data_IF_615590185495
#
_entry.id   IF_615590185495
#
_cell.length_a   1.000
_cell.length_b   1.000
_cell.length_c   1.000
_cell.angle_alpha   90.00
_cell.angle_beta   90.00
_cell.angle_gamma   90.00
#
_symmetry.space_group_name_H-M   'P 1'
#
loop_
_entity.id
_entity.type
_entity.pdbx_description
1 polymer ?
#
# COMPACT_ATOMS: atom_id res chain seq x y z
N UNK A 1 -3.68 6.43 -5.91
CA UNK A 1 -4.39 5.53 -6.02
C UNK A 1 -5.85 5.63 -6.18
N UNK A 2 -7.37 5.48 -6.63
CA UNK A 2 -8.42 5.42 -6.70
C UNK A 2 -8.76 4.73 -5.51
N UNK A 3 -10.22 5.21 -4.51
CA UNK A 3 -10.13 4.12 -3.53
C UNK A 3 -11.23 3.11 -4.49
N UNK A 4 -10.91 1.38 -4.50
CA UNK A 4 -11.76 0.46 -4.94
C UNK A 4 -12.78 0.71 -3.60
N UNK A 5 -12.37 -0.13 -2.59
CA UNK A 5 -13.91 -0.04 -1.43
C UNK A 5 -13.23 0.08 -0.39
N UNK A 6 -14.36 0.28 0.73
CA UNK A 6 -13.89 0.51 2.48
C UNK A 6 -14.65 -0.34 2.69
N UNK A 7 -13.65 -1.08 3.73
CA UNK A 7 -14.24 -2.34 4.85
C UNK A 7 -14.33 -1.76 6.34
N UNK A 8 -15.44 -1.98 6.52
CA UNK A 8 -16.25 -1.60 7.78
C UNK A 8 -15.53 -2.45 8.96
N UNK A 9 -14.64 -2.11 9.89
CA UNK A 9 -14.22 -2.75 10.77
C UNK A 9 -14.67 -2.13 12.33
N UNK A 10 -14.81 -3.24 13.22
CA UNK A 10 -15.48 -2.73 14.76
C UNK A 10 -13.62 -2.28 15.11
N UNK A 11 -12.22 -2.39 14.82
CA UNK A 11 -11.32 -1.93 14.83
C UNK A 11 -11.27 -0.62 14.57
N UNK A 12 -11.97 0.33 13.42
CA UNK A 12 -12.80 1.37 13.13
C UNK A 12 -12.48 2.34 14.43
N UNK A 13 -13.70 1.80 14.74
CA UNK A 13 -14.70 2.37 15.47
C UNK A 13 -13.77 2.00 17.28
N UNK A 14 -13.60 0.95 17.30
CA UNK A 14 -12.59 1.02 18.50
C UNK A 14 -11.63 2.11 18.91
N UNK A 15 -10.90 2.28 17.66
CA UNK A 15 -9.44 3.50 17.81
C UNK A 15 -9.86 4.93 17.36
N UNK A 16 -11.13 5.25 16.96
CA UNK A 16 -11.82 6.06 17.21
C UNK A 16 -12.00 6.17 18.67
N UNK A 17 -13.01 5.77 19.36
CA UNK A 17 -13.22 6.05 21.16
C UNK A 17 -11.93 6.23 21.31
N UNK A 18 -10.80 5.40 21.42
CA UNK A 18 -9.60 5.64 21.92
C UNK A 18 -9.03 6.87 21.74
N UNK A 19 -8.80 7.38 20.66
CA UNK A 19 -8.20 8.50 20.07
C UNK A 19 -8.80 9.98 21.06
N UNK A 20 -10.71 9.25 20.84
CA UNK A 20 -11.37 10.93 21.09
C UNK A 20 -11.23 10.68 22.78
N UNK A 21 -11.04 9.29 23.45
CA UNK A 21 -10.94 9.38 25.39
C UNK A 21 -9.18 10.27 25.07
N UNK A 22 -8.01 9.72 24.56
CA UNK A 22 -7.49 10.59 24.51
C UNK A 22 -6.90 12.20 24.35
N UNK A 23 -8.07 12.71 23.48
CA UNK A 23 -8.02 13.99 23.24
C UNK A 23 -8.73 14.86 24.43
N UNK A 24 -10.19 13.82 25.16
CA UNK A 24 -10.59 14.36 26.01
C UNK A 24 -9.81 14.68 27.26
N UNK A 25 -8.91 13.86 27.99
CA UNK A 25 -7.98 14.20 28.69
C UNK A 25 -6.50 15.08 28.80
N UNK A 26 -6.32 15.31 27.33
CA UNK A 26 -5.68 16.03 26.92
C UNK A 26 -5.98 17.29 27.41
N UNK A 27 -7.05 17.85 26.54
CA UNK A 27 -7.98 19.00 26.56
C UNK A 27 -8.21 19.51 28.40
N UNK A 28 -8.73 18.31 29.10
CA UNK A 28 -8.58 18.80 30.60
C UNK A 28 -7.24 18.79 31.33
N UNK A 29 -5.98 18.57 30.77
CA UNK A 29 -4.40 18.74 31.29
C UNK A 29 -4.45 19.98 30.64
N UNK A 30 -4.27 20.30 29.67
CA UNK A 30 -4.66 21.95 29.12
C UNK A 30 -5.34 22.75 29.88
N UNK A 31 -6.84 22.72 30.30
CA UNK A 31 -7.51 23.33 31.08
C UNK A 31 -7.39 23.85 32.46
N UNK A 32 -6.56 22.62 32.98
CA UNK A 32 -5.53 22.42 34.78
C UNK A 32 -4.16 23.54 34.42
N UNK A 33 -3.57 23.33 33.52
CA UNK A 33 -2.39 24.03 33.78
C UNK A 33 -2.52 25.28 32.84
N UNK A 34 -3.69 25.98 32.41
CA UNK A 34 -4.54 27.03 32.16
C UNK A 34 -4.34 28.00 33.47
N UNK A 35 -5.08 26.99 34.01
CA UNK A 35 -5.72 27.57 35.83
C UNK A 35 -4.40 27.73 36.70
N UNK A 36 -3.84 26.72 36.41
CA UNK A 36 -1.96 27.19 37.34
C UNK A 36 -1.35 27.80 36.60
N UNK A 37 -1.33 28.49 35.64
CA UNK A 37 -0.50 29.41 35.08
C UNK A 37 -0.69 30.68 35.91
N UNK A 38 -2.23 30.83 36.19
CA UNK A 38 -2.66 32.21 36.71
C UNK A 38 -2.50 32.31 37.75
N UNK A 39 -2.31 31.07 38.86
CA UNK A 39 -2.09 31.03 40.25
C UNK A 39 -0.31 31.36 39.91
N UNK A 40 0.07 30.82 39.46
CA UNK A 40 1.76 30.56 39.30
C UNK A 40 2.23 32.02 39.12
N UNK A 41 1.90 32.76 37.87
CA UNK A 41 1.94 34.36 37.38
C UNK A 41 1.57 35.63 38.27
N UNK A 42 0.43 35.11 39.76
CA UNK A 42 0.22 35.37 40.87
C UNK A 42 1.62 35.06 41.82
N UNK A 43 2.49 34.50 42.19
CA UNK A 43 3.20 33.62 42.88
C UNK A 43 2.64 33.17 43.74
N UNK A 44 1.56 32.48 43.39
CA UNK A 44 0.80 31.23 44.20
C UNK A 44 0.99 29.77 44.27
N UNK A 45 1.69 29.57 43.18
CA UNK A 45 1.92 28.55 42.84
C UNK A 45 3.46 27.99 42.93
N UNK A 46 4.58 26.98 43.30
CA UNK A 46 5.31 26.74 43.29
C UNK A 46 6.40 25.96 41.99
N UNK A 47 7.25 26.76 41.44
CA UNK A 47 8.38 26.26 40.13
C UNK A 47 7.83 24.76 39.99
N UNK A 48 8.07 23.91 41.05
CA UNK A 48 7.76 22.44 41.01
C UNK A 48 6.66 22.41 40.64
N UNK A 49 5.71 22.50 41.22
CA UNK A 49 3.78 22.41 40.95
C UNK A 49 3.64 22.67 39.74
N UNK A 50 3.85 23.67 38.79
CA UNK A 50 3.85 24.66 37.46
C UNK A 50 4.33 23.56 36.50
N UNK A 51 5.48 23.02 36.87
CA UNK A 51 6.41 21.76 35.79
C UNK A 51 5.58 20.68 35.68
N UNK A 52 5.26 20.25 37.27
CA UNK A 52 4.38 19.29 37.37
C UNK A 52 3.24 18.86 36.11
N UNK A 53 2.07 20.13 36.01
CA UNK A 53 1.20 19.75 35.27
C UNK A 53 1.51 20.42 33.97
N UNK A 54 2.56 21.04 33.85
CA UNK A 54 3.23 21.06 32.13
C UNK A 54 3.60 19.82 31.81
N UNK A 55 4.45 18.76 32.35
CA UNK A 55 4.21 17.39 32.60
C UNK A 55 3.82 16.51 31.79
N UNK A 56 2.27 16.90 32.56
CA UNK A 56 0.87 15.99 32.70
C UNK A 56 0.47 16.53 31.14
N UNK A 57 0.62 17.66 30.31
CA UNK A 57 -0.05 18.06 29.09
C UNK A 57 0.76 17.32 28.47
N UNK A 58 2.07 17.09 28.53
CA UNK A 58 2.82 17.04 27.98
C UNK A 58 3.09 14.76 27.26
N UNK A 59 2.45 14.79 28.38
CA UNK A 59 2.18 13.01 28.51
C UNK A 59 0.21 12.80 27.77
N UNK A 60 -0.26 13.39 28.35
CA UNK A 60 -1.41 13.59 27.72
C UNK A 60 -1.37 13.56 26.28
N UNK A 61 -0.67 15.02 26.00
CA UNK A 61 -0.45 14.72 24.36
C UNK A 61 0.22 13.44 23.39
N UNK A 62 1.36 13.08 24.13
CA UNK A 62 1.83 12.13 23.56
C UNK A 62 0.84 10.90 23.66
N UNK A 63 0.20 10.32 24.53
CA UNK A 63 -0.70 9.65 24.55
C UNK A 63 -1.95 9.74 23.26
N UNK A 64 -2.59 11.41 23.14
CA UNK A 64 -3.66 11.70 22.03
C UNK A 64 -2.66 10.91 20.62
N UNK A 65 -1.27 11.67 20.76
CA UNK A 65 -0.74 11.68 19.31
C UNK A 65 -0.36 10.58 19.14
N UNK A 66 -0.51 9.34 19.92
CA UNK A 66 -0.14 7.44 19.94
C UNK A 66 -1.82 7.26 18.97
N UNK A 67 -2.87 7.48 19.93
CA UNK A 67 -4.31 7.01 19.50
C UNK A 67 -4.32 7.48 18.22
N UNK A 68 -3.86 8.65 17.99
CA UNK A 68 -4.50 9.13 16.59
C UNK A 68 -3.62 8.60 15.84
N UNK A 69 -2.35 8.05 15.71
CA UNK A 69 -1.84 7.22 14.62
C UNK A 69 -2.37 6.10 14.49
N UNK A 70 -2.70 5.42 15.59
CA UNK A 70 -3.53 3.98 15.62
C UNK A 70 -4.74 4.07 14.76
N UNK A 71 -5.40 5.56 15.17
CA UNK A 71 -6.52 5.35 14.33
C UNK A 71 -6.63 5.75 12.63
N UNK A 72 -5.67 6.41 12.43
CA UNK A 72 -4.97 7.08 11.12
C UNK A 72 -4.84 5.62 10.36
N UNK A 73 -3.95 4.90 10.86
CA UNK A 73 -3.52 3.38 10.54
C UNK A 73 -4.70 2.39 10.34
N UNK A 74 -5.96 2.67 10.82
CA UNK A 74 -6.86 1.77 11.29
C UNK A 74 -7.60 2.05 9.60
N UNK A 75 -7.70 3.24 9.81
CA UNK A 75 -8.46 3.52 8.14
C UNK A 75 -7.91 3.79 7.43
N UNK A 76 -6.48 3.97 7.27
CA UNK A 76 -5.58 3.42 6.00
C UNK A 76 -6.20 1.84 5.79
N UNK A 77 -5.69 1.03 6.56
CA UNK A 77 -5.70 -0.44 6.70
C UNK A 77 -7.34 -0.65 6.45
N UNK A 78 -8.52 -0.24 6.26
CA UNK A 78 -9.82 -0.16 5.83
C UNK A 78 -10.23 0.20 4.41
N UNK A 79 -9.42 1.14 4.16
CA UNK A 79 -9.56 1.65 2.34
C UNK A 79 -8.59 1.34 1.85
N UNK A 80 -9.58 0.33 0.74
CA UNK A 80 -8.14 -0.69 -0.32
C UNK A 80 -8.36 0.87 -1.42
N UNK A 81 -7.36 0.43 -2.11
CA UNK A 81 -7.37 1.63 -3.02
C UNK A 81 -6.00 0.92 -4.17
N UNK A 82 -6.46 1.50 -5.46
CA UNK A 82 -5.65 0.61 -6.66
C UNK A 82 -4.32 1.00 -6.17
N UNK A 83 -3.38 -0.23 -6.23
CA UNK A 83 -2.16 -0.03 -6.35
C UNK A 83 -1.05 0.88 -7.82
N UNK A 84 -1.73 0.68 -8.34
CA UNK A 84 -1.39 0.94 -9.83
C UNK A 84 -2.11 1.47 -10.82
N UNK A 85 -2.19 2.21 -11.92
CA UNK A 85 -2.72 2.90 -12.84
C UNK A 85 -2.97 1.66 -13.96
N UNK A 86 -4.08 1.08 -14.25
CA UNK A 86 -4.79 0.36 -15.06
C UNK A 86 -6.63 -0.11 -14.70
N UNK A 87 -6.44 -1.29 -15.76
CA UNK A 87 -8.42 -1.39 -16.04
C UNK A 87 -8.34 -2.35 -15.29
N UNK A 88 -9.95 -2.12 -14.39
CA UNK A 88 -10.27 -3.62 -13.78
C UNK A 88 -10.83 -5.01 -14.30
N UNK A 89 -10.32 -5.30 -14.00
CA UNK A 89 -10.45 -6.77 -15.00
C UNK A 89 -11.49 -7.77 -14.25
N UNK A 90 -11.71 -7.93 -13.29
CA UNK A 90 -12.93 -8.67 -12.15
C UNK A 90 -12.83 -7.61 -10.75
N UNK A 91 -14.01 -7.83 -10.28
CA UNK A 91 -13.95 -7.18 -8.91
C UNK A 91 -15.06 -8.03 -8.23
N UNK A 92 -15.17 -9.21 -8.16
CA UNK A 92 -15.68 -10.47 -7.12
C UNK A 92 -16.59 -10.18 -5.74
N UNK A 93 -16.67 -8.31 -5.34
CA UNK A 93 -16.99 -8.09 -4.08
C UNK A 93 -18.76 -6.84 -4.65
N UNK A 94 -19.18 -7.90 -3.49
CA UNK A 94 -20.65 -6.79 -3.32
C UNK A 94 -20.71 -6.00 -2.39
N UNK A 95 -21.80 -4.88 -1.88
CA UNK A 95 -21.53 -4.62 -0.49
C UNK A 95 -22.40 -5.00 0.21
N UNK A 96 -21.89 -5.58 1.43
CA UNK A 96 -21.78 -6.30 2.32
C UNK A 96 -21.46 -7.25 2.56
N UNK A 97 -20.68 -8.05 1.40
CA UNK A 97 -19.88 -8.67 1.90
C UNK A 97 -19.24 -8.76 2.69
N UNK A 98 -19.00 -10.05 3.42
CA UNK A 98 -17.63 -10.50 4.10
C UNK A 98 -16.55 -10.98 3.33
N UNK A 99 -15.72 -9.95 3.90
CA UNK A 99 -13.98 -10.00 3.05
C UNK A 99 -12.98 -10.63 4.49
N UNK A 100 -12.14 -11.42 4.14
CA UNK A 100 -10.98 -11.94 5.15
C UNK A 100 -9.82 -11.51 4.48
N UNK A 101 -8.68 -11.21 5.65
CA UNK A 101 -7.58 -10.70 4.97
C UNK A 101 -6.51 -11.18 3.99
N UNK A 102 -6.80 -12.64 3.49
CA UNK A 102 -6.73 -13.14 2.41
C UNK A 102 -7.01 -13.39 1.01
N UNK A 103 -8.51 -12.33 0.97
CA UNK A 103 -9.53 -12.60 -0.05
C UNK A 103 -8.60 -11.67 -1.26
N UNK A 104 -9.00 -11.86 -2.43
CA UNK A 104 -8.97 -11.30 -3.58
C UNK A 104 -9.87 -10.03 -3.82
N UNK A 105 -9.56 -9.32 -3.44
CA UNK A 105 -11.13 -8.36 -4.13
C UNK A 105 -11.21 -7.89 -5.13
N UNK A 106 -10.25 -7.46 -6.28
CA UNK A 106 -10.19 -6.64 -7.40
C UNK A 106 -8.52 -7.48 -8.29
N UNK A 107 -8.68 -8.15 -9.29
CA UNK A 107 -7.62 -7.45 -10.22
C UNK A 107 -7.85 -6.65 -11.31
N UNK A 108 -6.76 -5.91 -11.29
CA UNK A 108 -6.06 -4.97 -11.93
C UNK A 108 -5.05 -5.31 -12.95
N UNK A 109 -5.59 -5.00 -14.09
CA UNK A 109 -4.54 -4.70 -15.29
C UNK A 109 -3.87 -3.63 -15.53
N UNK A 110 -2.34 -3.50 -15.05
CA UNK A 110 -1.86 -2.34 -15.29
C UNK A 110 -2.04 -1.82 -16.56
N UNK A 111 -1.93 -0.67 -17.26
CA UNK A 111 -0.98 0.08 -18.38
C UNK A 111 0.28 0.13 -18.38
N UNK A 112 0.81 -0.99 -18.27
CA UNK A 112 2.19 -0.95 -19.00
C UNK A 112 2.60 -1.97 -20.05
N UNK A 113 3.69 -1.96 -20.44
CA UNK A 113 4.42 -2.77 -21.53
C UNK A 113 4.15 -3.97 -21.19
N UNK A 114 3.17 -4.58 -22.26
CA UNK A 114 3.28 -6.39 -22.46
C UNK A 114 4.10 -6.84 -22.08
N UNK A 115 4.20 -7.93 -22.03
CA UNK A 115 5.62 -8.63 -21.71
C UNK A 115 5.63 -9.74 -21.90
N UNK A 116 6.17 -10.83 -22.43
CA UNK A 116 6.46 -11.89 -22.91
C UNK A 116 6.60 -13.21 -22.33
N UNK A 117 6.80 -14.06 -21.89
CA UNK A 117 7.94 -14.71 -21.11
C UNK A 117 8.03 -16.00 -21.94
N UNK A 118 9.14 -16.57 -22.73
CA UNK A 118 9.37 -17.63 -22.56
C UNK A 118 10.64 -18.41 -22.40
N UNK A 119 11.18 -19.81 -22.88
CA UNK A 119 12.11 -20.32 -22.64
C UNK A 119 13.40 -20.96 -23.41
N UNK A 120 14.30 -20.77 -23.12
CA UNK A 120 15.48 -21.08 -24.57
C UNK A 120 16.55 -21.82 -23.92
N UNK A 121 17.00 -23.06 -24.87
CA UNK A 121 17.57 -23.65 -24.32
C UNK A 121 19.47 -22.79 -24.48
N UNK A 122 20.58 -23.41 -23.53
CA UNK A 122 21.94 -23.19 -23.25
C UNK A 122 22.68 -23.01 -24.87
N UNK A 123 22.27 -23.70 -25.58
CA UNK A 123 22.98 -23.59 -27.16
C UNK A 123 22.12 -22.02 -27.72
N UNK A 124 20.63 -21.84 -27.44
CA UNK A 124 20.39 -20.38 -28.27
C UNK A 124 20.85 -19.25 -27.25
N UNK A 125 21.05 -18.86 -25.99
CA UNK A 125 21.54 -18.10 -25.22
C UNK A 125 22.86 -17.69 -25.79
N UNK A 126 24.20 -18.18 -26.66
CA UNK A 126 25.01 -17.43 -27.21
C UNK A 126 24.71 -16.88 -28.08
N UNK A 127 23.39 -16.72 -29.03
CA UNK A 127 22.85 -16.20 -30.33
C UNK A 127 22.15 -15.06 -29.76
N UNK A 128 21.44 -15.11 -28.38
CA UNK A 128 20.74 -13.71 -27.75
C UNK A 128 21.07 -12.36 -27.10
N UNK A 129 21.34 -11.38 -27.47
CA UNK A 129 21.21 -10.56 -26.52
C UNK A 129 20.32 -9.43 -26.02
N UNK A 130 20.24 -8.96 -24.46
CA UNK A 130 19.36 -8.08 -24.33
C UNK A 130 19.16 -7.03 -25.06
N UNK A 131 18.24 -6.21 -25.78
CA UNK A 131 17.40 -5.03 -26.76
C UNK A 131 17.21 -5.79 -28.15
N UNK A 132 17.86 -7.17 -28.35
CA UNK A 132 17.82 -7.84 -29.81
C UNK A 132 15.65 -7.65 -29.84
N UNK A 133 16.11 -7.80 -31.15
CA UNK A 133 14.79 -7.63 -32.09
C UNK A 133 14.16 -9.17 -32.06
N UNK A 134 12.33 -9.42 -31.67
CA UNK A 134 12.30 -10.64 -32.36
C UNK A 134 10.58 -10.42 -32.92
N UNK A 135 10.40 -11.49 -33.67
CA UNK A 135 9.00 -11.24 -33.82
C UNK A 135 8.06 -12.35 -33.13
N UNK A 136 7.30 -11.96 -32.86
CA UNK A 136 6.13 -13.27 -32.03
C UNK A 136 5.36 -13.40 -32.96
N UNK A 137 4.54 -14.96 -32.74
CA UNK A 137 3.20 -14.70 -33.81
C UNK A 137 2.08 -15.66 -32.83
N UNK A 138 1.30 -14.69 -33.12
CA UNK A 138 -0.31 -15.14 -32.45
C UNK A 138 -1.43 -15.07 -33.17
N UNK A 139 -2.25 -16.18 -33.48
CA UNK A 139 -3.57 -16.03 -34.03
C UNK A 139 -3.16 -15.06 -35.58
N UNK A 140 -1.93 -15.87 -36.16
CA UNK A 140 -1.65 -15.05 -37.52
C UNK A 140 -1.44 -13.53 -37.63
N UNK A 141 -0.71 -12.74 -36.33
CA UNK A 141 -0.51 -11.52 -36.49
C UNK A 141 0.79 -11.89 -35.89
N UNK A 142 1.59 -10.85 -36.25
CA UNK A 142 2.82 -10.67 -35.94
C UNK A 142 2.93 -9.35 -35.12
N UNK A 143 3.82 -9.53 -33.92
CA UNK A 143 3.87 -8.47 -32.71
C UNK A 143 5.29 -8.71 -32.75
N UNK A 144 6.03 -7.27 -32.79
CA UNK A 144 7.63 -6.77 -32.50
C UNK A 144 7.87 -6.75 -30.94
N UNK A 145 8.81 -6.92 -30.58
CA UNK A 145 9.58 -6.99 -29.27
C UNK A 145 10.87 -7.16 -29.04
N UNK A 146 11.39 -6.43 -28.07
CA UNK A 146 12.74 -6.68 -27.47
C UNK A 146 12.84 -7.26 -26.22
N UNK A 147 14.02 -8.43 -26.79
CA UNK A 147 14.45 -9.05 -25.25
C UNK A 147 14.62 -7.92 -24.21
N UNK A 148 13.87 -8.28 -23.31
CA UNK A 148 14.38 -7.41 -21.54
C UNK A 148 15.23 -7.94 -20.58
N UNK A 149 15.05 -9.27 -20.86
CA UNK A 149 15.58 -9.63 -19.51
C UNK A 149 16.33 -11.10 -19.98
N UNK A 150 16.90 -11.33 -19.46
CA UNK A 150 17.65 -12.65 -19.90
C UNK A 150 18.19 -13.27 -18.61
N UNK A 151 17.53 -14.79 -18.14
CA UNK A 151 18.06 -15.22 -16.66
C UNK A 151 19.47 -15.59 -17.06
N UNK A 152 20.03 -15.97 -16.30
CA UNK A 152 21.81 -16.48 -15.99
C UNK A 152 21.57 -17.48 -15.35
N UNK A 153 20.32 -17.88 -14.62
CA UNK A 153 19.71 -19.13 -13.75
C UNK A 153 18.59 -19.61 -14.56
N UNK A 154 19.01 -21.49 -14.53
CA UNK A 154 18.18 -22.85 -15.18
C UNK A 154 17.52 -22.40 -14.11
N UNK A 155 15.96 -22.60 -14.93
CA UNK A 155 14.98 -22.96 -14.02
C UNK A 155 15.08 -24.56 -13.82
N UNK A 156 14.58 -24.63 -12.43
CA UNK A 156 15.16 -26.37 -12.05
C UNK A 156 13.85 -27.64 -12.55
N UNK A 157 12.72 -26.93 -13.01
CA UNK A 157 11.85 -27.94 -13.30
C UNK A 157 12.49 -28.25 -14.62
N UNK A 158 12.08 -26.93 -15.78
CA UNK A 158 12.37 -27.57 -17.27
C UNK A 158 13.69 -27.54 -18.04
N UNK A 159 15.02 -27.23 -16.90
CA UNK A 159 16.22 -27.50 -17.62
C UNK A 159 16.84 -26.05 -18.89
N UNK A 160 16.05 -25.27 -18.77
CA UNK A 160 16.18 -24.15 -19.80
C UNK A 160 16.56 -22.60 -18.55
N UNK A 161 16.41 -21.68 -20.01
CA UNK A 161 16.98 -20.48 -19.34
C UNK A 161 15.52 -19.27 -19.67
N UNK A 162 15.20 -18.81 -18.76
CA UNK A 162 13.97 -18.01 -19.08
C UNK A 162 14.20 -16.74 -19.53
N UNK A 163 13.88 -16.26 -21.00
CA UNK A 163 13.59 -14.86 -21.51
C UNK A 163 12.29 -13.81 -21.17
N UNK A 164 12.88 -12.69 -21.07
CA UNK A 164 11.81 -11.68 -21.17
C UNK A 164 11.59 -11.10 -22.37
N UNK A 165 10.66 -10.87 -22.91
CA UNK A 165 10.60 -9.59 -23.94
C UNK A 165 9.00 -8.63 -23.61
N UNK A 166 10.03 -7.29 -24.13
CA UNK A 166 8.65 -6.02 -24.22
C UNK A 166 8.31 -5.96 -25.47
N UNK A 167 6.87 -6.33 -25.58
CA UNK A 167 6.01 -6.18 -26.96
C UNK A 167 6.12 -4.36 -27.28
N UNK A 168 6.31 -4.02 -28.46
CA UNK A 168 6.22 -2.29 -29.03
C UNK A 168 4.76 -2.17 -28.93
N UNK A 169 4.15 -2.62 -29.38
CA UNK A 169 2.52 -2.59 -29.56
C UNK A 169 1.52 -4.16 -29.43
N UNK A 170 1.19 -3.83 -28.48
CA UNK A 170 0.55 -5.26 -28.01
C UNK A 170 -1.19 -5.10 -27.63
N UNK A 171 -1.66 -4.21 -28.67
CA UNK A 171 -3.30 -3.77 -28.56
C UNK A 171 -3.56 -5.26 -29.27
N UNK A 172 -4.74 -5.38 -28.55
CA UNK A 172 -5.49 -6.79 -28.81
C UNK A 172 -4.99 -7.99 -28.21
N UNK A 173 -3.54 -8.29 -27.68
CA UNK A 173 -3.07 -9.23 -26.68
C UNK A 173 -3.69 -9.13 -25.31
N UNK A 174 -4.63 -9.81 -25.05
CA UNK A 174 -5.17 -10.22 -23.54
C UNK A 174 -3.83 -10.70 -22.41
N UNK A 175 -3.70 -10.27 -21.34
CA UNK A 175 -3.29 -11.06 -20.24
C UNK A 175 -3.10 -12.65 -20.12
N UNK A 176 -2.00 -13.29 -19.73
CA UNK A 176 -2.48 -14.66 -19.55
C UNK A 176 -2.02 -15.44 -20.73
N UNK A 177 -2.21 -14.78 -21.92
CA UNK A 177 -2.65 -15.49 -23.21
C UNK A 177 -1.52 -16.52 -23.80
#
# INVERSE_FOLDING_TARGET
GQVLCEIDTEQVETSKNSMDAAFVSLSEAQSNLSRMQILYNSGDLSDQEYEQYSNQVKSARLQYESAKLAYEKQVEYSTVTAPISGKIESCDIEVHDRVSQSAQLCVIAGEGEKRVSFYVTERMMGNIASGDALDIQKDGVTYQANISEISSMVDSDTGLFKVKAELKDADGIATGS
#
